data_IF_300437860424
#
_entry.id   IF_300437860424
#
_cell.length_a   1.000
_cell.length_b   1.000
_cell.length_c   1.000
_cell.angle_alpha   90.00
_cell.angle_beta   90.00
_cell.angle_gamma   90.00
#
_symmetry.space_group_name_H-M   'P 1'
#
loop_
_entity.id
_entity.type
_entity.pdbx_description
1 polymer ?
#
# COMPACT_ATOMS: atom_id res chain seq x y z
N UNK A 1 -46.29 27.05 -1.37
CA UNK A 1 -45.04 26.40 -1.04
C UNK A 1 -44.34 26.24 -2.64
N UNK A 2 -43.04 27.03 -2.29
CA UNK A 2 -42.33 27.08 -3.72
C UNK A 2 -41.41 25.88 -3.78
N UNK A 3 -41.54 25.29 -4.73
CA UNK A 3 -40.60 23.46 -4.86
C UNK A 3 -39.01 24.05 -4.58
N UNK A 4 -38.38 23.59 -4.27
CA UNK A 4 -36.74 23.79 -4.04
C UNK A 4 -36.29 22.53 -5.45
N UNK A 5 -35.61 23.64 -6.41
CA UNK A 5 -35.44 23.60 -7.62
C UNK A 5 -33.73 22.84 -7.41
N UNK A 6 -33.22 21.66 -7.61
CA UNK A 6 -32.03 21.36 -7.52
C UNK A 6 -31.14 21.65 -8.21
N UNK A 7 -30.15 22.28 -8.23
CA UNK A 7 -29.30 22.79 -8.93
C UNK A 7 -29.13 21.75 -9.63
N UNK A 8 -28.80 21.76 -11.01
CA UNK A 8 -28.12 21.25 -11.78
C UNK A 8 -26.98 20.64 -11.55
N UNK A 9 -25.92 19.85 -12.57
CA UNK A 9 -24.57 19.88 -12.01
C UNK A 9 -23.55 20.59 -12.15
N UNK A 10 -22.85 21.23 -10.89
CA UNK A 10 -22.36 22.54 -10.72
C UNK A 10 -20.64 22.45 -11.98
N UNK A 11 -20.94 23.14 -12.58
CA UNK A 11 -19.80 23.47 -13.83
C UNK A 11 -18.58 23.36 -12.77
N UNK A 12 -18.07 22.83 -12.75
CA UNK A 12 -16.26 22.64 -12.16
C UNK A 12 -15.84 24.01 -12.05
N UNK A 13 -15.18 24.67 -11.22
CA UNK A 13 -14.57 26.26 -11.27
C UNK A 13 -13.30 25.73 -11.19
N UNK A 14 -12.75 25.20 -12.18
CA UNK A 14 -11.33 25.21 -12.21
C UNK A 14 -11.18 25.92 -13.85
N UNK A 15 -11.15 26.93 -14.28
CA UNK A 15 -10.41 27.02 -15.58
C UNK A 15 -8.74 26.92 -16.30
N UNK A 16 -8.77 25.35 -16.19
CA UNK A 16 -7.15 25.09 -16.68
C UNK A 16 -7.30 25.53 -17.76
N UNK A 17 -5.87 26.82 -18.14
CA UNK A 17 -5.54 26.88 -19.68
C UNK A 17 -5.42 25.83 -20.02
N UNK A 18 -5.69 26.02 -21.35
CA UNK A 18 -5.13 24.50 -22.45
C UNK A 18 -3.41 24.88 -22.80
N UNK A 19 -3.34 25.60 -22.60
CA UNK A 19 -1.78 26.55 -23.06
C UNK A 19 -0.57 26.14 -22.08
N UNK A 20 -1.05 25.82 -21.04
CA UNK A 20 0.12 25.18 -20.10
C UNK A 20 0.45 24.00 -20.42
N UNK A 21 1.10 23.54 -20.84
CA UNK A 21 1.24 22.13 -21.35
C UNK A 21 2.73 21.66 -21.02
N UNK A 22 3.07 20.25 -20.46
CA UNK A 22 4.66 19.15 -20.79
C UNK A 22 4.52 18.67 -21.76
N UNK A 23 6.20 19.07 -22.36
CA UNK A 23 6.43 17.89 -23.08
C UNK A 23 7.18 16.72 -22.35
N UNK A 24 6.70 15.37 -21.99
CA UNK A 24 7.01 14.58 -21.27
C UNK A 24 7.87 13.35 -22.60
N UNK A 25 9.10 13.04 -22.73
CA UNK A 25 9.70 12.37 -23.37
C UNK A 25 9.55 10.95 -22.49
N UNK A 26 8.74 10.06 -23.65
CA UNK A 26 8.39 8.55 -22.67
C UNK A 26 9.66 8.13 -22.09
N UNK A 27 11.21 8.90 -22.95
CA UNK A 27 12.16 7.57 -22.60
C UNK A 27 12.53 8.20 -21.31
N UNK A 28 12.40 9.26 -20.84
CA UNK A 28 12.43 9.47 -19.32
C UNK A 28 11.74 8.74 -18.14
N UNK A 29 10.43 8.25 -18.27
CA UNK A 29 9.47 7.63 -17.84
C UNK A 29 10.38 5.67 -17.79
N UNK A 30 10.97 5.30 -18.82
CA UNK A 30 11.96 3.90 -18.64
C UNK A 30 12.88 4.63 -17.83
N UNK A 31 13.65 5.75 -17.67
CA UNK A 31 14.87 5.97 -17.17
C UNK A 31 14.39 5.92 -15.20
N UNK A 32 13.29 6.63 -15.07
CA UNK A 32 12.66 6.20 -14.12
C UNK A 32 11.88 4.92 -13.46
N UNK A 33 11.91 4.10 -14.27
CA UNK A 33 11.66 2.60 -14.07
C UNK A 33 12.98 2.25 -13.86
N UNK A 34 14.28 2.37 -14.82
CA UNK A 34 15.51 1.83 -14.14
C UNK A 34 16.28 2.48 -13.22
N UNK A 35 15.51 3.13 -12.50
CA UNK A 35 16.51 3.85 -11.21
C UNK A 35 15.32 3.11 -10.23
N UNK A 36 14.04 3.02 -10.51
CA UNK A 36 13.17 1.89 -9.23
C UNK A 36 13.82 1.17 -9.29
N UNK A 37 14.40 0.37 -10.54
CA UNK A 37 14.76 -1.25 -10.32
C UNK A 37 16.42 -1.22 -9.78
N UNK A 38 17.58 -0.02 -9.68
CA UNK A 38 18.60 0.53 -8.94
C UNK A 38 17.94 0.23 -7.75
N UNK A 39 17.32 1.25 -7.50
CA UNK A 39 16.98 1.79 -5.76
C UNK A 39 16.76 0.26 -5.02
N UNK A 40 16.04 -0.68 -5.92
CA UNK A 40 15.17 -1.47 -5.35
C UNK A 40 16.71 -2.49 -5.06
N UNK A 41 17.62 -3.09 -5.68
CA UNK A 41 18.58 -3.76 -6.01
C UNK A 41 20.03 -3.16 -4.56
N UNK A 42 19.66 -2.18 -4.90
CA UNK A 42 20.80 -1.54 -3.62
C UNK A 42 19.74 -1.32 -2.08
N UNK A 43 18.60 -2.13 -2.41
CA UNK A 43 18.02 -2.50 -0.72
C UNK A 43 17.02 -0.59 -0.45
N UNK A 44 17.24 0.14 -1.01
CA UNK A 44 16.64 0.88 -0.31
C UNK A 44 15.23 1.34 -0.95
N UNK A 45 14.61 0.97 -1.81
CA UNK A 45 12.99 0.68 -1.77
C UNK A 45 12.43 -0.51 -1.64
N UNK A 46 11.38 -0.43 -0.74
CA UNK A 46 10.68 -2.20 0.01
C UNK A 46 9.93 -2.85 -1.30
N UNK A 47 9.55 -4.04 -1.68
CA UNK A 47 9.40 -5.08 -2.57
C UNK A 47 8.11 -4.17 -2.97
N UNK A 48 7.20 -3.83 -2.15
CA UNK A 48 5.62 -3.52 -2.21
C UNK A 48 5.62 -1.83 -2.49
N UNK A 49 6.78 -1.10 -1.89
CA UNK A 49 6.81 0.30 -2.44
C UNK A 49 6.99 0.62 -3.84
N UNK A 50 7.96 -0.32 -4.32
CA UNK A 50 8.87 -0.87 -5.47
C UNK A 50 7.29 -1.01 -6.70
N UNK A 51 6.83 -2.25 -6.58
CA UNK A 51 5.59 -2.59 -7.33
C UNK A 51 4.35 -1.56 -7.13
N UNK A 52 3.99 -1.13 -6.36
CA UNK A 52 2.96 0.34 -6.14
C UNK A 52 3.58 1.26 -6.82
N UNK A 53 4.76 2.19 -7.06
CA UNK A 53 5.39 2.89 -7.68
C UNK A 53 5.77 2.64 -9.30
N UNK A 54 6.07 1.09 -9.74
CA UNK A 54 6.00 1.06 -11.35
C UNK A 54 4.42 0.41 -11.83
N UNK A 55 3.60 0.14 -10.63
CA UNK A 55 2.33 0.02 -11.34
C UNK A 55 1.56 1.22 -11.56
N UNK A 56 1.76 2.04 -10.90
CA UNK A 56 0.86 3.57 -10.83
C UNK A 56 1.40 4.33 -11.83
N UNK A 57 2.73 4.41 -12.55
CA UNK A 57 3.64 4.94 -13.53
C UNK A 57 3.18 4.19 -14.79
N UNK A 58 3.21 3.08 -15.21
CA UNK A 58 2.58 2.02 -16.24
C UNK A 58 1.20 2.29 -16.71
N UNK A 59 0.47 2.12 -15.04
CA UNK A 59 -1.08 2.25 -15.52
C UNK A 59 -1.44 3.71 -16.29
N UNK A 60 -0.22 4.50 -15.55
CA UNK A 60 -0.78 5.94 -16.32
C UNK A 60 -0.45 6.08 -17.65
N UNK A 61 0.78 5.77 -18.20
CA UNK A 61 0.70 5.85 -19.55
C UNK A 61 0.16 5.00 -20.22
N UNK A 62 -0.60 4.08 -19.89
CA UNK A 62 -1.06 2.56 -20.48
C UNK A 62 -2.74 3.46 -20.70
N UNK A 63 -2.98 4.63 -19.81
CA UNK A 63 -3.83 5.02 -20.30
C UNK A 63 -4.05 6.24 -20.99
N UNK A 64 -3.03 6.92 -20.71
CA UNK A 64 -2.52 8.34 -21.52
C UNK A 64 -2.51 8.14 -23.58
N UNK A 65 -1.80 6.90 -23.13
CA UNK A 65 -1.66 6.39 -24.86
C UNK A 65 -3.13 5.87 -25.07
N UNK A 66 -3.95 5.45 -24.65
CA UNK A 66 -5.53 5.07 -24.76
C UNK A 66 -5.67 5.92 -25.09
N UNK A 67 -5.97 7.38 -24.73
CA UNK A 67 -6.44 8.83 -24.89
C UNK A 67 -5.60 9.72 -26.14
N UNK A 68 -4.23 9.50 -26.13
CA UNK A 68 -3.56 9.91 -27.27
C UNK A 68 -3.63 9.63 -28.28
N UNK A 69 -4.23 8.42 -28.55
CA UNK A 69 -3.32 7.44 -29.75
C UNK A 69 -1.52 7.04 -29.33
N UNK A 70 -1.26 5.99 -30.33
CA UNK A 70 0.00 5.38 -30.33
C UNK A 70 1.06 6.44 -30.51
N UNK A 71 2.40 6.74 -30.28
CA UNK A 71 3.43 7.56 -30.67
C UNK A 71 4.86 6.86 -30.79
N UNK A 72 4.80 7.54 -32.28
CA UNK A 72 5.89 7.06 -32.89
C UNK A 72 7.31 6.80 -32.34
N UNK A 73 7.99 5.46 -32.50
CA UNK A 73 9.34 5.53 -31.12
C UNK A 73 10.38 6.05 -31.97
N UNK A 74 10.12 7.09 -33.29
CA UNK A 74 11.62 8.05 -33.32
C UNK A 74 11.31 9.36 -32.95
N UNK A 75 9.65 9.65 -32.27
CA UNK A 75 9.91 10.68 -31.63
C UNK A 75 8.98 10.53 -30.39
N UNK A 76 9.28 9.70 -29.26
CA UNK A 76 8.54 9.56 -28.24
C UNK A 76 7.99 10.93 -27.30
N UNK A 77 7.45 11.70 -27.52
CA UNK A 77 7.59 13.25 -26.88
C UNK A 77 5.74 13.58 -27.10
N UNK A 78 5.33 13.39 -25.77
CA UNK A 78 3.76 13.87 -25.52
C UNK A 78 3.68 15.12 -24.69
N UNK A 79 2.95 16.03 -25.87
CA UNK A 79 2.12 16.82 -25.13
C UNK A 79 1.57 16.31 -23.59
N UNK A 80 1.44 16.78 -22.45
CA UNK A 80 0.48 16.34 -21.23
C UNK A 80 0.23 17.80 -20.71
N UNK A 81 -0.80 17.55 -20.60
CA UNK A 81 -1.95 18.80 -19.98
C UNK A 81 -2.80 18.16 -19.02
N UNK A 82 -2.88 19.31 -18.13
CA UNK A 82 -3.84 19.03 -16.74
C UNK A 82 -5.10 17.75 -17.03
N UNK A 83 -5.90 18.58 -18.44
CA UNK A 83 -7.06 17.72 -18.94
C UNK A 83 -6.74 16.26 -19.29
N UNK A 84 -5.19 16.45 -19.94
CA UNK A 84 -5.30 15.01 -20.06
C UNK A 84 -4.84 14.25 -19.41
N UNK A 85 -3.95 14.57 -17.81
CA UNK A 85 -4.26 13.48 -16.48
C UNK A 85 -5.46 13.22 -16.05
N UNK A 86 -6.44 14.57 -15.98
CA UNK A 86 -8.05 14.52 -15.73
C UNK A 86 -8.48 13.01 -16.69
N UNK A 87 -8.46 12.91 -17.63
CA UNK A 87 -8.59 11.88 -18.44
C UNK A 87 -8.32 10.95 -18.14
N UNK A 88 -7.44 10.83 -18.05
CA UNK A 88 -6.79 9.31 -17.29
C UNK A 88 -7.24 9.13 -16.03
N UNK A 89 -7.29 9.65 -15.48
CA UNK A 89 -7.59 9.46 -13.71
C UNK A 89 -9.27 9.06 -14.00
N UNK A 90 -9.84 9.65 -14.85
CA UNK A 90 -11.22 9.25 -15.18
C UNK A 90 -11.90 8.32 -15.37
N UNK A 91 -10.89 7.92 -16.69
CA UNK A 91 -10.90 6.16 -17.49
C UNK A 91 -10.98 5.45 -16.26
N UNK A 92 -9.28 5.62 -16.14
CA UNK A 92 -9.21 4.26 -15.48
C UNK A 92 -10.31 4.13 -14.45
N UNK A 93 -10.90 4.99 -13.29
CA UNK A 93 -12.09 4.87 -12.52
C UNK A 93 -13.59 3.91 -13.33
N UNK A 94 -13.39 4.42 -14.53
CA UNK A 94 -14.60 3.69 -15.90
C UNK A 94 -14.10 2.01 -15.47
N UNK A 95 -13.35 1.85 -15.62
CA UNK A 95 -12.83 0.23 -16.32
C UNK A 95 -13.20 -0.47 -15.01
N UNK A 96 -14.07 -1.39 -14.75
CA UNK A 96 -14.20 -2.36 -14.43
C UNK A 96 -13.39 -3.39 -13.76
N UNK A 97 -12.96 -3.45 -14.34
CA UNK A 97 -11.44 -4.70 -14.57
C UNK A 97 -10.36 -4.13 -13.46
N UNK A 98 -10.27 -2.65 -13.37
CA UNK A 98 -9.08 -2.10 -12.64
C UNK A 98 -9.57 -0.85 -11.70
N UNK A 99 -10.88 -0.61 -11.68
CA UNK A 99 -11.44 0.16 -10.37
C UNK A 99 -11.63 -0.58 -9.46
N UNK A 100 -11.38 -1.36 -8.47
CA UNK A 100 -11.87 -2.68 -7.65
C UNK A 100 -11.85 -2.03 -6.30
N UNK A 101 -10.75 -1.00 -5.79
CA UNK A 101 -10.77 -0.47 -4.35
C UNK A 101 -10.32 1.22 -4.45
N UNK A 102 -11.03 2.14 -3.84
CA UNK A 102 -10.80 3.45 -3.66
C UNK A 102 -9.47 3.35 -3.49
N UNK A 103 -9.02 3.33 -2.21
CA UNK A 103 -7.76 2.98 -1.67
C UNK A 103 -6.94 2.86 -3.13
N UNK A 104 -6.61 1.12 -4.08
CA UNK A 104 -6.04 1.41 -5.41
C UNK A 104 -5.74 2.68 -5.94
N UNK A 105 -6.82 3.07 -6.22
CA UNK A 105 -6.97 4.24 -6.89
C UNK A 105 -6.04 5.84 -6.07
N UNK A 106 -6.28 5.49 -4.90
CA UNK A 106 -5.55 6.94 -4.16
C UNK A 106 -4.07 6.27 -4.41
N UNK A 107 -3.47 5.19 -4.40
CA UNK A 107 -2.20 4.93 -4.92
C UNK A 107 -1.73 5.13 -6.03
N UNK A 108 -2.55 5.02 -7.01
CA UNK A 108 -2.14 5.47 -8.02
C UNK A 108 -1.99 6.71 -8.43
N UNK A 109 -3.13 7.43 -8.13
CA UNK A 109 -2.54 9.32 -8.66
C UNK A 109 -1.12 9.45 -7.12
N UNK A 110 -1.08 8.75 -6.16
CA UNK A 110 -0.11 9.59 -5.58
C UNK A 110 1.25 9.40 -5.98
N UNK A 111 1.24 7.93 -6.97
CA UNK A 111 2.30 7.29 -7.05
C UNK A 111 2.81 7.78 -8.79
N UNK A 112 1.80 8.24 -9.36
CA UNK A 112 2.04 8.92 -10.82
C UNK A 112 2.21 10.33 -10.30
N UNK A 113 1.79 11.03 -9.69
CA UNK A 113 2.36 12.37 -9.03
C UNK A 113 3.61 12.69 -8.60
N UNK A 114 3.96 11.43 -7.56
CA UNK A 114 5.71 11.44 -7.01
C UNK A 114 6.15 11.12 -8.21
N UNK A 115 6.16 10.14 -9.29
CA UNK A 115 7.13 9.87 -10.42
C UNK A 115 7.02 11.19 -11.30
N UNK A 116 6.23 12.01 -11.71
CA UNK A 116 5.98 13.10 -12.84
C UNK A 116 6.63 14.34 -11.85
N UNK A 117 6.74 14.66 -10.78
CA UNK A 117 7.83 15.48 -9.57
C UNK A 117 9.24 15.09 -10.32
N UNK A 118 8.96 13.93 -9.62
CA UNK A 118 10.65 13.24 -9.80
C UNK A 118 10.82 13.67 -11.24
N UNK A 119 10.48 12.83 -12.61
CA UNK A 119 10.46 13.63 -13.47
C UNK A 119 11.61 15.16 -14.35
N UNK A 120 9.81 15.40 -13.76
CA UNK A 120 9.99 16.79 -14.42
C UNK A 120 11.10 18.04 -13.96
N UNK A 121 11.29 17.37 -12.15
CA UNK A 121 12.52 18.23 -11.38
C UNK A 121 13.54 17.76 -11.70
N UNK A 122 14.29 16.64 -11.84
CA UNK A 122 15.35 15.97 -12.61
C UNK A 122 16.09 16.24 -13.81
N UNK A 123 14.98 16.07 -14.94
CA UNK A 123 15.56 16.14 -16.23
C UNK A 123 14.98 17.22 -17.06
N UNK A 124 14.40 18.47 -16.62
CA UNK A 124 13.71 19.41 -16.60
C UNK A 124 14.02 20.59 -16.14
N UNK A 125 14.09 20.32 -14.60
CA UNK A 125 14.11 21.56 -13.65
C UNK A 125 12.77 22.70 -13.59
N UNK A 126 11.61 21.90 -13.55
CA UNK A 126 10.50 22.01 -13.92
C UNK A 126 9.39 21.74 -12.77
N UNK A 127 8.73 22.64 -12.34
CA UNK A 127 7.72 22.01 -10.79
C UNK A 127 6.64 21.90 -11.14
N UNK A 128 6.54 20.51 -11.55
CA UNK A 128 4.67 19.99 -11.58
C UNK A 128 3.91 20.44 -10.87
N UNK A 129 3.85 21.43 -10.05
CA UNK A 129 2.48 22.38 -9.23
C UNK A 129 3.01 23.50 -10.39
N UNK A 130 3.49 23.79 -11.28
CA UNK A 130 3.79 25.07 -11.37
C UNK A 130 3.51 25.00 -12.74
N UNK A 131 3.51 23.64 -13.53
CA UNK A 131 3.45 23.52 -15.16
C UNK A 131 2.09 22.72 -15.26
N UNK A 132 1.14 21.92 -14.04
CA UNK A 132 -0.22 21.13 -14.39
C UNK A 132 -1.26 21.64 -13.17
N UNK A 133 -0.30 22.04 -12.02
CA UNK A 133 -1.60 22.66 -10.86
C UNK A 133 -1.68 20.92 -9.88
N UNK A 134 -1.33 21.32 -8.35
CA UNK A 134 -1.30 19.52 -7.78
C UNK A 134 -2.98 19.37 -7.59
N UNK A 135 -3.82 20.55 -7.90
CA UNK A 135 -5.24 20.19 -8.15
C UNK A 135 -5.74 18.87 -8.87
N UNK A 136 -5.43 18.49 -9.60
CA UNK A 136 -5.04 17.25 -10.98
C UNK A 136 -4.70 16.14 -10.07
N UNK A 137 -4.11 16.06 -9.50
CA UNK A 137 -3.76 15.36 -8.45
C UNK A 137 -4.65 14.42 -7.24
N UNK A 138 -5.24 15.74 -6.96
CA UNK A 138 -6.18 15.39 -5.84
C UNK A 138 -7.27 14.00 -5.91
N UNK A 139 -7.11 12.82 -5.21
CA UNK A 139 -8.08 11.74 -5.77
C UNK A 139 -9.60 11.83 -5.62
N UNK A 140 -9.43 13.04 -4.25
CA UNK A 140 -11.49 13.19 -4.09
C UNK A 140 -12.08 14.31 -5.27
N UNK A 141 -11.52 14.91 -6.17
CA UNK A 141 -11.98 15.24 -7.15
C UNK A 141 -12.46 14.19 -8.34
N UNK A 142 -11.69 13.21 -8.63
CA UNK A 142 -12.42 12.01 -9.34
C UNK A 142 -13.50 11.00 -8.35
N UNK A 143 -13.00 10.87 -7.23
CA UNK A 143 -13.67 9.85 -6.61
C UNK A 143 -15.13 10.38 -6.29
N UNK A 144 -15.34 12.03 -6.42
CA UNK A 144 -16.63 12.76 -6.61
C UNK A 144 -17.60 12.38 -7.48
N UNK A 145 -16.83 12.04 -9.00
CA UNK A 145 -17.27 11.69 -9.86
C UNK A 145 -18.16 10.64 -10.19
N UNK A 146 -17.59 9.46 -9.62
CA UNK A 146 -17.72 8.58 -9.98
C UNK A 146 -18.90 8.27 -8.64
N UNK A 147 -18.67 9.03 -7.67
CA UNK A 147 -19.65 8.50 -6.04
C UNK A 147 -20.75 9.60 -6.17
N UNK A 148 -21.83 9.17 -7.29
CA UNK A 148 -23.53 9.30 -6.84
C UNK A 148 -23.35 8.27 -5.16
N UNK A 149 -22.64 7.07 -5.19
CA UNK A 149 -23.22 6.38 -4.02
C UNK A 149 -22.11 6.52 -2.87
N UNK A 150 -21.10 7.64 -2.34
CA UNK A 150 -20.36 7.06 -1.33
C UNK A 150 -19.92 8.84 -0.83
N UNK A 151 -20.92 10.00 -1.01
CA UNK A 151 -20.73 10.76 0.05
C UNK A 151 -21.58 10.29 1.43
N UNK A 152 -21.79 8.93 2.11
CA UNK A 152 -22.13 8.49 3.22
C UNK A 152 -21.38 9.25 4.16
N UNK A 153 -22.42 9.83 5.03
CA UNK A 153 -21.80 10.61 6.06
C UNK A 153 -20.49 10.23 6.84
N UNK A 154 -19.33 11.06 7.50
CA UNK A 154 -18.58 10.30 8.25
C UNK A 154 -19.03 9.59 9.07
N UNK A 155 -20.13 9.54 9.68
CA UNK A 155 -20.66 8.43 10.96
C UNK A 155 -20.92 7.13 10.37
N UNK A 156 -21.66 6.85 9.05
CA UNK A 156 -21.69 5.90 8.36
C UNK A 156 -20.58 5.51 8.11
N UNK A 157 -19.34 6.05 7.34
CA UNK A 157 -18.37 5.65 7.09
C UNK A 157 -17.55 4.87 7.96
N UNK A 158 -17.52 5.67 9.61
CA UNK A 158 -17.27 5.16 10.60
C UNK A 158 -17.66 3.83 11.07
N UNK A 159 -18.99 3.75 11.19
CA UNK A 159 -20.35 2.37 11.01
C UNK A 159 -19.46 1.47 10.59
N UNK A 160 -19.31 1.79 9.33
CA UNK A 160 -18.75 0.51 8.20
C UNK A 160 -17.58 -0.10 8.68
N UNK A 161 -16.83 1.10 8.59
CA UNK A 161 -15.44 0.95 9.48
C UNK A 161 -15.35 -0.31 10.71
N UNK A 162 -16.07 0.08 11.39
CA UNK A 162 -16.12 -0.81 12.86
C UNK A 162 -17.02 -1.60 12.50
N UNK A 163 -17.65 -1.73 11.92
CA UNK A 163 -18.66 -3.55 11.06
C UNK A 163 -17.54 -4.26 10.56
N UNK A 164 -16.53 -3.86 9.38
CA UNK A 164 -15.69 -4.31 9.13
C UNK A 164 -14.59 -4.88 10.02
N UNK A 165 -14.06 -3.79 11.01
CA UNK A 165 -13.21 -4.78 11.46
C UNK A 165 -13.61 -5.29 12.79
N UNK A 166 -14.81 -4.97 13.33
CA UNK A 166 -15.70 -6.25 14.24
C UNK A 166 -15.59 -7.52 13.57
N UNK A 167 -15.90 -8.07 12.13
CA UNK A 167 -15.86 -8.87 11.40
C UNK A 167 -14.39 -9.43 10.82
N UNK A 168 -13.40 -8.51 11.54
CA UNK A 168 -11.93 -9.05 11.34
C UNK A 168 -11.36 -9.72 12.53
N UNK A 169 -12.68 -9.65 13.62
CA UNK A 169 -11.59 -9.77 14.99
C UNK A 169 -12.38 -11.31 15.13
N UNK A 170 -11.42 -12.37 15.10
CA UNK A 170 -11.42 -13.69 14.73
C UNK A 170 -11.81 -14.45 16.89
N UNK A 171 -12.77 -14.77 16.88
CA UNK A 171 -13.27 -15.24 18.04
C UNK A 171 -13.04 -16.06 19.05
N UNK A 172 -13.05 -16.39 20.02
CA UNK A 172 -11.83 -17.65 20.56
C UNK A 172 -13.19 -18.69 19.87
N UNK A 173 -13.98 -19.07 19.71
CA UNK A 173 -14.36 -20.09 18.98
C UNK A 173 -13.66 -20.33 17.94
N UNK A 174 -13.51 -19.35 16.87
CA UNK A 174 -12.33 -19.51 15.67
C UNK A 174 -10.90 -20.30 15.93
N UNK A 175 -10.65 -19.70 16.86
CA UNK A 175 -9.60 -20.00 17.27
C UNK A 175 -9.53 -21.53 17.82
N UNK A 176 -10.03 -21.85 18.75
CA UNK A 176 -10.29 -23.08 18.93
C UNK A 176 -10.69 -24.26 17.62
N UNK A 177 -11.38 -23.83 17.27
CA UNK A 177 -12.03 -24.83 15.92
C UNK A 177 -10.37 -24.30 15.00
N UNK A 178 -9.69 -23.49 14.70
CA UNK A 178 -8.93 -23.10 13.56
C UNK A 178 -7.05 -24.18 14.42
N UNK A 179 -6.88 -24.31 15.84
CA UNK A 179 -6.10 -24.99 16.68
C UNK A 179 -6.64 -26.50 16.39
N UNK A 180 -7.96 -27.00 16.65
CA UNK A 180 -8.25 -28.17 16.22
C UNK A 180 -8.21 -28.71 14.74
N UNK A 181 -8.33 -28.31 13.71
CA UNK A 181 -8.28 -28.57 12.04
C UNK A 181 -6.67 -28.48 12.10
N UNK A 182 -5.90 -27.69 12.85
CA UNK A 182 -4.36 -27.79 13.06
C UNK A 182 -3.86 -29.00 13.28
N UNK A 183 -4.36 -29.82 14.71
CA UNK A 183 -4.19 -31.03 15.37
C UNK A 183 -4.50 -31.85 14.13
N UNK A 184 -5.75 -32.09 13.37
CA UNK A 184 -6.56 -32.88 12.48
C UNK A 184 -5.27 -33.02 11.62
N UNK A 185 -4.49 -31.94 11.17
CA UNK A 185 -3.83 -31.85 9.94
C UNK A 185 -2.51 -32.58 10.25
N UNK A 186 -2.02 -32.55 11.86
CA UNK A 186 -0.60 -33.04 11.90
C UNK A 186 -1.10 -34.05 12.29
N UNK A 187 -1.65 -34.89 12.61
CA UNK A 187 -2.09 -37.03 12.66
C UNK A 187 -2.27 -36.92 11.24
N UNK A 188 -2.95 -36.33 10.30
CA UNK A 188 -3.07 -37.49 9.20
C UNK A 188 -1.97 -37.15 8.13
N UNK A 189 -0.88 -35.49 8.33
CA UNK A 189 0.28 -35.41 7.07
C UNK A 189 1.49 -34.58 8.30
N UNK A 190 1.76 -35.70 8.95
CA UNK A 190 3.10 -35.02 9.88
C UNK A 190 4.69 -34.66 9.62
N UNK A 191 4.41 -33.41 8.38
CA UNK A 191 5.68 -33.18 7.92
C UNK A 191 5.77 -31.97 8.07
N UNK A 192 7.49 -31.33 7.86
CA UNK A 192 8.23 -30.80 8.59
C UNK A 192 7.02 -28.87 8.13
N UNK A 193 6.11 -28.89 7.41
CA UNK A 193 5.92 -28.07 6.55
C UNK A 193 4.47 -27.58 7.13
N UNK A 194 3.69 -28.71 7.82
CA UNK A 194 2.63 -28.78 8.60
C UNK A 194 2.87 -28.26 9.67
N UNK A 195 4.07 -29.03 10.69
CA UNK A 195 4.38 -28.28 11.89
C UNK A 195 5.19 -26.62 11.76
N UNK A 196 5.57 -26.51 10.85
CA UNK A 196 6.35 -24.92 10.61
C UNK A 196 4.56 -24.04 10.56
N UNK A 197 3.53 -24.65 9.92
CA UNK A 197 2.58 -23.99 9.83
C UNK A 197 2.26 -23.60 11.17
N UNK A 198 1.94 -24.79 12.17
CA UNK A 198 1.57 -24.95 12.94
C UNK A 198 1.95 -23.64 14.10
N UNK A 199 3.42 -23.91 14.57
CA UNK A 199 4.12 -22.84 15.04
C UNK A 199 3.71 -21.30 14.83
N UNK A 200 3.95 -21.05 13.16
CA UNK A 200 3.91 -19.66 12.75
C UNK A 200 2.07 -19.68 13.51
N UNK A 201 1.37 -20.56 13.03
CA UNK A 201 -0.11 -20.08 13.66
C UNK A 201 -0.07 -19.62 15.16
N UNK A 202 0.44 -20.63 15.90
CA UNK A 202 0.86 -20.34 17.19
C UNK A 202 0.89 -19.07 17.45
N UNK A 203 2.24 -18.95 16.99
CA UNK A 203 3.31 -17.85 17.43
C UNK A 203 2.25 -16.35 16.74
N UNK A 204 1.74 -16.24 15.89
CA UNK A 204 0.59 -15.22 15.19
C UNK A 204 -0.72 -15.15 15.97
N UNK A 205 -0.84 -16.22 16.83
CA UNK A 205 -2.30 -15.99 17.56
C UNK A 205 -2.04 -15.30 19.12
N UNK A 206 -0.82 -15.86 19.46
CA UNK A 206 -0.23 -15.44 20.92
C UNK A 206 0.30 -14.25 20.90
N UNK A 207 1.10 -13.77 19.69
CA UNK A 207 1.66 -12.66 19.92
C UNK A 207 1.32 -11.06 18.57
N UNK A 208 -0.05 -11.58 18.08
CA UNK A 208 -0.18 -10.84 17.13
C UNK A 208 0.81 -10.10 15.88
N UNK A 209 1.93 -11.30 15.89
CA UNK A 209 2.67 -10.61 14.67
C UNK A 209 2.41 -10.93 13.27
N UNK A 210 3.33 -9.89 12.26
CA UNK A 210 2.94 -10.04 11.23
C UNK A 210 3.26 -11.08 10.67
N UNK A 211 2.93 -11.74 9.65
CA UNK A 211 2.89 -12.92 8.69
C UNK A 211 4.86 -12.51 8.11
N UNK A 212 5.15 -11.69 8.12
CA UNK A 212 6.70 -10.98 7.24
C UNK A 212 7.53 -11.36 8.69
N UNK A 213 6.77 -10.80 9.84
CA UNK A 213 8.05 -10.76 11.34
C UNK A 213 8.22 -12.27 11.40
N UNK A 214 7.04 -13.24 11.20
CA UNK A 214 7.22 -14.75 11.48
C UNK A 214 7.77 -15.10 11.01
N UNK A 215 7.91 -15.00 9.41
CA UNK A 215 8.58 -15.61 8.03
C UNK A 215 10.13 -15.24 8.43
N UNK A 216 10.10 -13.77 8.89
CA UNK A 216 11.89 -13.41 9.18
C UNK A 216 12.26 -13.98 10.66
N UNK A 217 11.65 -14.75 11.23
CA UNK A 217 12.30 -15.16 12.93
C UNK A 217 13.33 -16.15 12.96
N UNK A 218 13.98 -16.15 13.44
CA UNK A 218 15.89 -16.44 13.67
C UNK A 218 15.82 -16.77 15.01
N UNK A 219 16.52 -17.88 15.39
CA UNK A 219 16.68 -18.17 16.65
C UNK A 219 17.58 -17.12 17.13
N UNK A 220 18.87 -17.28 16.23
CA UNK A 220 19.74 -16.00 16.50
C UNK A 220 19.68 -15.50 15.24
N UNK A 221 19.74 -13.78 15.40
CA UNK A 221 20.37 -12.97 14.36
C UNK A 221 21.55 -12.05 14.75
N UNK A 222 21.62 -11.64 13.86
CA UNK A 222 23.02 -10.41 13.71
C UNK A 222 22.63 -9.18 14.10
N UNK A 223 22.76 -8.19 14.52
CA UNK A 223 22.77 -6.57 14.24
C UNK A 223 23.41 -6.13 13.39
N UNK A 224 23.02 -4.69 12.81
CA UNK A 224 23.83 -3.98 12.07
C UNK A 224 25.44 -3.63 12.52
N UNK A 225 25.58 -4.03 13.57
CA UNK A 225 26.82 -3.67 14.31
C UNK A 225 27.50 -4.94 14.35
N UNK A 226 26.78 -6.40 13.66
CA UNK A 226 27.75 -7.52 13.62
C UNK A 226 27.26 -8.42 14.98
N UNK A 227 26.58 -7.97 16.17
CA UNK A 227 26.47 -8.25 17.06
C UNK A 227 25.55 -9.66 17.10
N UNK A 228 25.61 -10.59 17.77
CA UNK A 228 24.27 -12.07 17.96
C UNK A 228 23.76 -11.51 18.81
N UNK A 229 22.49 -11.63 18.43
CA UNK A 229 21.23 -11.22 19.31
C UNK A 229 20.22 -12.25 19.13
N UNK A 230 19.84 -13.03 20.55
CA UNK A 230 19.13 -13.85 20.64
C UNK A 230 17.61 -13.52 20.63
N UNK A 231 17.26 -13.83 19.22
CA UNK A 231 15.87 -13.39 18.97
C UNK A 231 14.57 -14.25 19.48
N UNK A 232 14.92 -15.85 20.31
CA UNK A 232 13.79 -16.80 20.63
C UNK A 232 14.96 -16.82 22.09
N UNK A 233 14.39 -16.18 23.21
CA UNK A 233 14.69 -16.77 24.42
C UNK A 233 13.47 -18.18 24.80
N UNK A 234 13.65 -18.99 24.94
CA UNK A 234 13.06 -20.00 24.74
C UNK A 234 13.44 -20.41 26.70
N UNK A 235 14.38 -20.05 27.24
CA UNK A 235 14.20 -19.82 29.04
C UNK A 235 13.47 -18.96 29.52
N UNK A 236 13.38 -17.73 29.40
CA UNK A 236 12.65 -16.88 30.00
C UNK A 236 11.17 -16.23 29.04
N UNK A 237 10.88 -17.13 27.76
CA UNK A 237 9.64 -17.70 27.45
C UNK A 237 9.14 -16.68 26.33
N UNK A 238 10.22 -15.72 25.99
CA UNK A 238 10.50 -14.11 25.20
C UNK A 238 10.78 -14.42 23.73
N UNK A 239 9.98 -13.60 22.68
CA UNK A 239 10.16 -13.65 21.12
C UNK A 239 10.15 -12.26 20.98
N UNK A 240 11.56 -11.76 20.55
CA UNK A 240 12.09 -10.54 19.90
C UNK A 240 12.23 -10.44 18.11
N UNK A 241 10.67 -9.69 17.99
CA UNK A 241 10.47 -9.48 17.09
C UNK A 241 10.97 -8.24 16.24
N UNK A 242 11.72 -8.79 15.21
CA UNK A 242 12.21 -7.15 14.62
C UNK A 242 11.53 -6.12 13.55
N UNK A 243 10.92 -5.32 14.33
CA UNK A 243 10.22 -4.06 13.15
C UNK A 243 10.63 -3.07 12.26
N UNK A 244 10.61 -3.48 11.11
CA UNK A 244 11.23 -2.46 10.20
C UNK A 244 10.93 -1.19 10.60
N UNK A 245 9.50 -1.17 11.07
CA UNK A 245 9.28 0.30 10.93
C UNK A 245 9.51 0.92 12.35
N UNK A 246 10.04 0.14 13.47
CA UNK A 246 10.32 0.83 14.30
C UNK A 246 11.96 1.59 14.44
N UNK A 247 12.27 1.06 13.35
CA UNK A 247 13.91 1.57 13.68
C UNK A 247 14.52 2.65 13.04
N UNK A 248 13.35 4.08 12.96
CA UNK A 248 13.09 5.40 12.74
C UNK A 248 13.31 5.71 14.15
N UNK A 249 12.58 5.25 15.50
CA UNK A 249 12.41 5.83 16.64
C UNK A 249 13.44 5.10 17.65
N UNK A 250 14.45 4.60 17.47
CA UNK A 250 15.82 4.13 18.15
C UNK A 250 15.26 2.68 19.04
N UNK A 251 14.41 2.14 18.94
CA UNK A 251 14.25 1.09 19.72
C UNK A 251 13.63 -0.13 18.81
N UNK A 252 14.35 -1.16 17.91
CA UNK A 252 13.68 -1.76 16.93
C UNK A 252 13.14 -2.86 17.17
N UNK A 253 13.15 -3.15 18.66
CA UNK A 253 12.47 -4.61 19.23
C UNK A 253 11.40 -4.88 20.21
N UNK A 254 10.20 -5.44 19.73
CA UNK A 254 9.24 -5.69 20.43
C UNK A 254 9.76 -6.98 21.19
N UNK A 255 9.81 -6.76 22.64
CA UNK A 255 9.87 -8.31 23.35
C UNK A 255 8.28 -8.21 23.26
N UNK A 256 7.51 -9.63 22.65
CA UNK A 256 6.53 -10.12 23.01
C UNK A 256 6.75 -11.68 24.16
N UNK A 257 6.07 -11.49 25.64
CA UNK A 257 5.84 -12.54 26.02
C UNK A 257 5.36 -13.59 25.68
N UNK A 258 5.68 -15.08 25.32
CA UNK A 258 4.61 -15.94 25.64
C UNK A 258 4.18 -17.22 26.85
N UNK A 259 4.81 -16.67 27.65
CA UNK A 259 4.34 -17.17 28.92
C UNK A 259 3.20 -16.90 30.04
N UNK A 260 2.45 -17.63 30.37
CA UNK A 260 1.69 -17.19 31.31
C UNK A 260 2.76 -16.90 32.71
N UNK A 261 2.28 -16.14 33.54
CA UNK A 261 2.76 -16.15 34.83
C UNK A 261 2.00 -17.24 36.09
N UNK A 262 2.84 -18.48 35.50
CA UNK A 262 2.22 -19.81 36.73
C UNK A 262 3.10 -19.18 37.97
N UNK A 263 2.29 -19.37 39.14
CA UNK A 263 2.68 -18.81 40.44
C UNK A 263 3.85 -19.46 40.83
N UNK A 264 4.65 -18.62 41.48
CA UNK A 264 5.89 -19.17 42.20
C UNK A 264 5.42 -20.01 43.77
N UNK A 265 4.96 -21.25 43.47
CA UNK A 265 5.54 -21.98 44.40
C UNK A 265 7.03 -22.07 44.88
N UNK A 266 7.58 -20.99 46.00
CA UNK A 266 8.63 -21.20 46.62
C UNK A 266 8.07 -21.28 47.77
N UNK A 267 8.27 -22.67 48.28
CA UNK A 267 8.02 -23.09 49.96
C UNK A 267 8.86 -22.29 50.18
N UNK A 268 8.50 -22.29 51.91
CA UNK A 268 9.38 -22.47 53.07
C UNK A 268 8.80 -23.54 53.71
#
# INVERSE_FOLDING_TARGET
MRRKRFGGPQKLPVRYSSDDYILLDLRDVDEYKEELISLRNLKQLSPGTFQNKSFAINTFIEYLLRIKGPIADDNPIIKLTAMDVYQVFSEYLKDPRRSKSTHTFRVVVKYTEEALKHILWEKYGISLTRALGDEVFNPNLYLRLVSTIAMRSKAIQLQTHRKREKEKVVSPDQIKLALKWLSVLISERPTITVEKVRLATLIALMTGARSSEINDLQFITSDDTGRRIKQMDLTEGVIYFRRAKLRRDGGGVTPIFTSYIGERTQGF
#
